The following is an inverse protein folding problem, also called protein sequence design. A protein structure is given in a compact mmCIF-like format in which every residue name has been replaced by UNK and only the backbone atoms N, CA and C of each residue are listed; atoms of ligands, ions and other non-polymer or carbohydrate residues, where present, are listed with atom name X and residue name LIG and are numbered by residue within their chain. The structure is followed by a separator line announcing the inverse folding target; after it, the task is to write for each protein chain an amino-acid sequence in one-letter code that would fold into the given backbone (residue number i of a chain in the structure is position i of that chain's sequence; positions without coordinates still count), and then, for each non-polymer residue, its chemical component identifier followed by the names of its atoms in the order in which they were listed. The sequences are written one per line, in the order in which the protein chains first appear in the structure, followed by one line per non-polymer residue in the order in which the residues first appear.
data_IF_931922379623
#
_entry.id   IF_931922379623
#
_cell.length_a   1.000
_cell.length_b   1.000
_cell.length_c   1.000
_cell.angle_alpha   90.00
_cell.angle_beta   90.00
_cell.angle_gamma   90.00
#
_symmetry.space_group_name_H-M   'P 1'
#
loop_
_entity.id
_entity.type
_entity.pdbx_description
1 polymer ?
#
# COMPACT_ATOMS: atom_id res chain seq x y z
N UNK A 1 -6.51 -11.43 24.59
CA UNK A 1 -5.33 -12.39 24.67
C UNK A 1 -4.10 -12.48 24.65
N UNK A 2 -3.94 -12.85 26.04
CA UNK A 2 -2.99 -13.09 26.84
C UNK A 2 -1.53 -14.07 26.21
N UNK A 3 -0.71 -13.42 25.99
CA UNK A 3 0.77 -14.68 25.39
C UNK A 3 1.00 -15.19 26.43
N UNK A 4 0.62 -16.57 26.52
CA UNK A 4 0.92 -17.64 27.89
C UNK A 4 2.96 -17.60 27.49
N UNK A 5 3.26 -18.26 26.60
CA UNK A 5 4.63 -18.23 26.36
C UNK A 5 4.91 -17.55 25.07
N UNK A 6 6.56 -16.85 25.48
CA UNK A 6 7.36 -16.23 24.16
C UNK A 6 8.29 -17.50 23.85
N UNK A 7 8.29 -17.92 22.33
CA UNK A 7 8.80 -19.24 22.19
C UNK A 7 10.30 -17.93 21.15
N UNK A 8 11.12 -18.09 21.53
CA UNK A 8 12.17 -17.31 20.45
C UNK A 8 12.57 -18.89 19.67
N UNK A 9 12.82 -18.64 18.24
CA UNK A 9 13.00 -19.10 17.28
C UNK A 9 13.02 -18.93 16.18
N UNK A 10 13.41 -19.71 15.08
CA UNK A 10 12.93 -19.92 13.44
C UNK A 10 11.64 -20.29 13.23
N UNK A 11 10.45 -20.13 12.97
CA UNK A 11 9.29 -20.67 12.97
C UNK A 11 8.99 -20.88 11.69
N UNK A 12 9.82 -21.22 10.87
CA UNK A 12 9.60 -21.29 8.76
C UNK A 12 10.05 -22.72 9.12
N UNK A 13 8.79 -23.36 8.53
CA UNK A 13 8.87 -25.00 8.43
C UNK A 13 9.96 -25.41 7.45
N UNK A 14 9.82 -24.78 6.13
CA UNK A 14 10.36 -24.67 4.80
C UNK A 14 11.52 -23.67 4.47
N UNK A 15 12.61 -23.76 4.80
CA UNK A 15 13.57 -22.45 3.65
C UNK A 15 13.59 -22.72 2.20
N UNK A 16 13.47 -21.90 1.57
CA UNK A 16 13.51 -21.86 0.05
C UNK A 16 14.84 -21.39 0.42
N UNK A 17 15.40 -21.90 -1.27
CA UNK A 17 16.66 -22.01 -1.87
C UNK A 17 16.91 -20.31 -2.16
N UNK A 18 18.02 -19.50 -1.71
CA UNK A 18 18.37 -18.46 -1.59
C UNK A 18 18.23 -17.55 -2.69
N UNK A 19 18.20 -18.36 -3.75
CA UNK A 19 17.78 -17.61 -5.40
C UNK A 19 16.15 -17.35 -5.61
N UNK A 20 15.30 -17.85 -4.39
CA UNK A 20 14.35 -17.53 -4.47
C UNK A 20 14.22 -16.04 -3.93
N UNK A 21 14.80 -15.49 -2.80
CA UNK A 21 14.98 -14.49 -2.51
C UNK A 21 15.40 -13.40 -3.71
N UNK A 22 16.26 -13.76 -4.14
CA UNK A 22 16.84 -13.07 -5.27
C UNK A 22 15.24 -12.26 -6.00
N UNK A 23 15.40 -13.73 -6.94
CA UNK A 23 13.64 -13.04 -7.60
C UNK A 23 12.29 -12.47 -6.81
N UNK A 24 12.02 -13.12 -5.66
CA UNK A 24 11.47 -12.13 -4.67
C UNK A 24 11.80 -10.70 -4.51
N UNK A 25 12.87 -10.49 -4.38
CA UNK A 25 13.39 -8.89 -3.95
C UNK A 25 13.13 -8.25 -5.73
N UNK A 26 13.78 -8.63 -6.81
CA UNK A 26 13.34 -7.86 -7.76
C UNK A 26 11.53 -7.73 -8.36
N UNK A 27 11.11 -8.86 -7.85
CA UNK A 27 9.58 -8.92 -8.18
C UNK A 27 9.26 -7.70 -7.38
N UNK A 28 9.77 -7.36 -6.16
CA UNK A 28 8.56 -6.39 -5.11
C UNK A 28 9.50 -5.31 -5.65
N UNK A 29 10.37 -5.12 -6.17
CA UNK A 29 10.98 -3.73 -6.43
C UNK A 29 10.84 -3.29 -7.83
N UNK A 30 9.92 -4.06 -8.78
CA UNK A 30 8.95 -3.93 -9.89
C UNK A 30 7.62 -3.63 -9.53
N UNK A 31 7.47 -4.24 -8.54
CA UNK A 31 5.52 -3.85 -7.96
C UNK A 31 5.11 -2.80 -7.30
N UNK A 32 6.49 -2.28 -6.73
CA UNK A 32 6.62 -0.92 -5.65
C UNK A 32 6.57 -0.07 -6.00
N UNK A 33 6.71 0.29 -7.52
CA UNK A 33 6.83 1.93 -8.37
C UNK A 33 5.40 1.94 -8.25
N UNK A 34 5.78 3.60 -8.01
CA UNK A 34 4.22 4.39 -7.99
C UNK A 34 3.93 4.55 -9.21
N UNK A 35 4.32 4.15 -10.13
CA UNK A 35 3.68 4.71 -11.57
C UNK A 35 1.87 3.39 -11.65
N UNK A 36 2.26 2.40 -10.68
CA UNK A 36 1.30 1.27 -10.57
C UNK A 36 -0.23 1.58 -9.95
N UNK A 37 0.34 2.77 -9.26
CA UNK A 37 -1.06 3.37 -9.04
C UNK A 37 -2.12 4.52 -10.00
N UNK A 38 -3.38 4.18 -9.84
CA UNK A 38 -4.89 4.94 -11.15
C UNK A 38 -5.13 5.55 -9.89
N UNK A 39 -5.31 7.06 -10.20
CA UNK A 39 -6.41 7.98 -10.36
C UNK A 39 -7.54 8.15 -10.53
N UNK A 40 -8.96 7.34 -10.39
CA UNK A 40 -10.13 7.51 -11.36
C UNK A 40 -10.70 8.71 -10.52
N UNK A 41 -11.67 8.89 -11.57
CA UNK A 41 -12.74 10.33 -11.25
C UNK A 41 -13.17 10.10 -10.27
N UNK A 42 -13.61 11.80 -9.70
CA UNK A 42 -13.97 12.20 -8.29
C UNK A 42 -13.18 12.12 -7.52
N UNK A 43 -12.10 12.86 -7.57
CA UNK A 43 -10.84 12.75 -6.26
C UNK A 43 -11.12 14.50 -6.26
N UNK A 44 -11.71 14.80 -4.87
CA UNK A 44 -12.15 15.68 -4.27
C UNK A 44 -10.83 16.99 -3.81
N UNK A 45 -9.72 16.07 -3.80
CA UNK A 45 -8.65 16.74 -3.36
C UNK A 45 -8.07 16.85 -1.77
N UNK A 46 -8.85 16.13 -0.73
CA UNK A 46 -9.15 16.05 0.29
C UNK A 46 -7.82 16.37 1.09
N UNK A 47 -6.96 15.59 0.25
CA UNK A 47 -5.20 15.57 0.79
C UNK A 47 -5.02 14.24 1.33
N UNK A 48 -6.18 13.40 2.23
CA UNK A 48 -5.34 12.51 3.14
C UNK A 48 -4.46 11.09 2.81
N UNK A 49 -4.45 10.60 1.23
CA UNK A 49 -3.58 10.03 0.62
C UNK A 49 -2.15 10.69 1.07
N UNK A 50 -1.84 11.64 0.80
CA UNK A 50 -0.42 12.58 1.24
C UNK A 50 -0.20 12.65 2.34
N UNK A 51 -1.02 13.35 3.21
CA UNK A 51 -0.98 12.90 4.81
C UNK A 51 -0.85 11.91 5.25
N UNK A 52 -1.19 10.94 5.35
CA UNK A 52 -1.49 9.60 5.39
C UNK A 52 -0.05 8.44 5.22
N UNK A 53 0.74 8.92 3.84
CA UNK A 53 1.42 8.33 3.46
C UNK A 53 2.92 8.09 4.02
N UNK A 54 3.33 6.95 4.52
CA UNK A 54 4.81 6.65 5.58
C UNK A 54 5.52 7.14 4.73
N UNK A 55 6.02 6.83 3.42
CA UNK A 55 6.82 6.99 2.84
C UNK A 55 7.24 8.60 1.68
N UNK A 56 5.70 9.24 2.16
CA UNK A 56 6.05 10.68 1.82
C UNK A 56 6.10 10.73 0.47
N UNK A 57 5.48 9.79 -0.22
CA UNK A 57 5.64 9.44 -1.99
C UNK A 57 4.55 10.51 -2.62
N UNK A 58 3.93 10.79 -2.24
CA UNK A 58 2.69 11.67 -2.92
C UNK A 58 2.67 13.33 -1.69
N UNK A 59 2.24 13.95 -3.11
CA UNK A 59 1.82 15.39 -2.95
C UNK A 59 0.46 15.73 -3.47
N UNK A 60 0.00 16.69 -2.99
CA UNK A 60 -1.25 17.40 -3.76
C UNK A 60 -0.97 18.95 -4.24
N UNK A 61 -1.36 18.29 -5.82
CA UNK A 61 -0.73 19.37 -6.90
C UNK A 61 -2.35 19.71 -7.35
N UNK A 62 -2.31 21.05 -7.71
CA UNK A 62 -3.61 21.41 -8.64
C UNK A 62 -5.00 20.84 -7.74
N UNK A 63 -4.93 20.45 -6.25
CA UNK A 63 -6.02 19.51 -6.10
C UNK A 63 -6.01 17.71 -6.23
N UNK A 64 -5.05 17.83 -6.87
CA UNK A 64 -4.73 15.69 -7.16
C UNK A 64 -3.72 15.69 -6.75
N UNK A 65 -3.44 14.12 -5.90
CA UNK A 65 -2.95 13.28 -5.63
C UNK A 65 -1.69 13.18 -6.74
N UNK A 66 -0.19 13.81 -6.99
CA UNK A 66 1.12 13.45 -7.67
C UNK A 66 1.73 12.32 -6.86
N UNK A 67 2.35 10.93 -7.58
CA UNK A 67 3.29 10.60 -6.93
C UNK A 67 4.74 11.07 -7.43
N UNK A 68 5.48 11.59 -6.08
CA UNK A 68 6.50 12.23 -6.45
C UNK A 68 7.63 11.79 -6.27
N UNK A 69 7.54 10.06 -6.13
CA UNK A 69 8.56 8.92 -5.54
C UNK A 69 8.40 7.96 -6.45
N UNK A 70 9.67 7.48 -7.07
CA UNK A 70 9.18 6.44 -8.02
C UNK A 70 8.76 5.07 -6.97
N UNK A 71 9.33 4.78 -5.93
CA UNK A 71 9.18 3.73 -5.03
C UNK A 71 8.12 4.30 -3.80
N UNK A 72 7.54 2.76 -3.17
CA UNK A 72 6.05 2.75 -2.53
C UNK A 72 6.71 1.63 -1.72
N UNK A 73 5.90 1.95 -0.33
CA UNK A 73 6.22 0.70 0.81
C UNK A 73 4.82 -0.61 0.53
N UNK A 74 4.38 -0.27 -0.86
CA UNK A 74 2.57 -1.02 -0.97
C UNK A 74 1.84 -1.42 0.48
N UNK A 75 2.13 -0.61 1.36
CA UNK A 75 1.28 -0.48 2.23
C UNK A 75 -0.54 -0.15 1.65
N UNK A 76 -1.17 0.40 0.47
CA UNK A 76 -2.05 0.72 -0.28
C UNK A 76 -2.83 1.53 0.64
N UNK A 77 -3.00 2.27 1.74
CA UNK A 77 -3.45 2.97 2.91
C UNK A 77 -3.92 4.47 2.06
N UNK A 78 -3.19 4.96 0.85
CA UNK A 78 -4.19 5.98 -0.05
C UNK A 78 -5.13 5.22 -0.54
N UNK A 79 -5.53 4.12 -0.89
CA UNK A 79 -6.12 3.33 -1.60
C UNK A 79 -7.17 3.27 -0.20
N UNK A 80 -7.02 2.60 1.05
CA UNK A 80 -7.98 2.18 1.92
C UNK A 80 -8.45 3.22 2.47
N UNK A 81 -7.91 4.17 2.64
CA UNK A 81 -8.44 5.45 2.91
C UNK A 81 -9.14 6.78 2.56
N UNK A 82 -8.82 6.40 0.97
CA UNK A 82 -9.44 7.39 0.26
C UNK A 82 -11.12 7.44 0.70
N UNK A 83 -11.97 8.59 1.25
CA UNK A 83 -13.00 8.32 1.18
C UNK A 83 -13.88 8.27 0.29
N UNK A 84 -13.28 8.56 -1.38
CA UNK A 84 -14.02 8.43 -2.52
C UNK A 84 -13.64 7.16 -3.46
N UNK A 85 -12.64 6.37 -2.37
CA UNK A 85 -12.02 5.00 -3.15
C UNK A 85 -11.77 5.23 -4.45
N UNK A 86 -11.03 6.21 -5.49
CA UNK A 86 -10.79 6.98 -6.68
C UNK A 86 -9.03 6.36 -6.60
N UNK A 87 -8.30 5.65 -5.17
CA UNK A 87 -7.16 5.68 -5.96
C UNK A 87 -6.98 3.92 -6.11
N UNK A 88 -6.39 3.32 -7.31
CA UNK A 88 -6.79 2.19 -7.79
C UNK A 88 -5.17 1.84 -7.82
N UNK A 89 -5.02 0.32 -7.99
CA UNK A 89 -3.43 -0.26 -7.98
C UNK A 89 -3.77 -1.21 -9.14
N UNK A 90 -2.67 -1.23 -9.99
CA UNK A 90 -2.36 -2.42 -11.03
C UNK A 90 -3.50 -2.29 -12.29
N UNK A 91 -4.41 -3.12 -11.95
CA UNK A 91 -5.06 -3.59 -13.05
C UNK A 91 -6.39 -2.60 -13.02
N UNK A 92 -6.56 -2.35 -11.69
CA UNK A 92 -7.75 -1.36 -11.28
C UNK A 92 -8.77 -2.52 -10.88
N UNK A 93 -8.75 -3.55 -10.78
CA UNK A 93 -9.40 -4.73 -10.14
C UNK A 93 -9.41 -4.24 -8.67
N UNK A 94 -8.31 -3.74 -8.19
CA UNK A 94 -9.18 -2.85 -6.46
C UNK A 94 -10.27 -2.52 -6.12
N UNK A 95 -11.35 -2.13 -7.28
CA UNK A 95 -12.45 -1.72 -6.92
C UNK A 95 -13.32 -2.89 -6.66
N UNK A 96 -13.24 -3.97 -7.27
CA UNK A 96 -13.82 -5.28 -6.66
C UNK A 96 -14.12 -6.04 -5.66
N UNK A 97 -12.36 -5.67 -5.02
CA UNK A 97 -12.27 -6.28 -3.98
C UNK A 97 -12.86 -5.18 -2.31
N UNK A 98 -12.77 -3.74 -2.71
CA UNK A 98 -13.16 -2.90 -1.56
C UNK A 98 -12.03 -2.78 -1.14
N UNK A 99 -12.48 -1.49 -0.13
CA UNK A 99 -12.04 -1.31 0.68
C UNK A 99 -12.03 -1.70 2.28
N UNK A 100 -10.35 -2.25 3.30
CA UNK A 100 -9.89 -2.34 4.26
C UNK A 100 -10.28 -1.33 4.97
N UNK A 101 -11.45 -0.64 6.35
CA UNK A 101 -11.31 0.17 7.10
C UNK A 101 -11.17 -0.47 8.32
N UNK A 102 -10.25 -0.28 9.60
CA UNK A 102 -10.28 -0.81 10.78
C UNK A 102 -11.58 0.14 11.66
N UNK A 103 -12.82 -0.39 11.62
CA UNK A 103 -13.71 -0.05 12.95
C UNK A 103 -13.31 0.72 13.65
N UNK A 104 -12.26 0.49 14.50
CA UNK A 104 -11.92 1.03 15.82
C UNK A 104 -10.66 2.17 15.75
N UNK A 105 -10.46 3.05 14.26
CA UNK A 105 -9.59 3.73 14.54
C UNK A 105 -10.50 5.14 12.97
N UNK A 106 -9.94 6.36 13.74
CA UNK A 106 -10.43 7.26 13.20
C UNK A 106 -10.37 7.82 12.73
N UNK A 107 -10.21 7.91 11.34
CA UNK A 107 -9.26 8.39 9.77
C UNK A 107 -9.36 9.81 9.63
#
# INVERSE_FOLDING_TARGET
MRLQERAEGNFVEKEKPGITSMVSSTMFERDRRTKNFILDDGCTGCGLCASKCPAHAIEIQDGRPVWVKEQCELCLRCLHHCPQFVIQYGDGKTREHGQYRNPHVKV
#
